data_IF_808838755363
#
_entry.id   IF_808838755363
#
_cell.length_a   1.000
_cell.length_b   1.000
_cell.length_c   1.000
_cell.angle_alpha   90.00
_cell.angle_beta   90.00
_cell.angle_gamma   90.00
#
_symmetry.space_group_name_H-M   'P 1'
#
loop_
_entity.id
_entity.type
_entity.pdbx_description
1 polymer ?
#
# COMPACT_ATOMS: atom_id res chain seq x y z
N UNK A 1 -5.52 -15.81 -4.85
CA UNK A 1 -4.30 -14.95 -4.99
C UNK A 1 -4.73 -13.87 -4.04
N UNK A 2 -3.36 -13.89 -3.38
CA UNK A 2 -3.05 -12.21 -2.39
C UNK A 2 -3.43 -10.60 -3.35
N UNK A 3 -3.67 -10.10 -2.38
CA UNK A 3 -4.18 -9.22 -2.89
C UNK A 3 -2.57 -7.78 -3.06
N UNK A 4 -2.93 -7.21 -4.62
CA UNK A 4 -2.11 -5.96 -4.49
C UNK A 4 -2.14 -4.69 -3.98
N UNK A 5 -0.74 -4.28 -3.58
CA UNK A 5 -1.07 -3.05 -2.84
C UNK A 5 0.15 -2.32 -3.20
N UNK A 6 0.00 -0.93 -3.35
CA UNK A 6 0.98 0.12 -3.37
C UNK A 6 1.52 0.37 -2.20
N UNK A 7 3.08 0.71 -2.28
CA UNK A 7 3.72 1.21 -0.44
C UNK A 7 3.94 2.76 -1.04
N UNK A 8 3.30 3.70 -0.75
CA UNK A 8 3.73 5.16 -0.91
C UNK A 8 4.64 5.59 -0.17
N UNK A 9 6.11 5.90 -0.42
CA UNK A 9 6.98 6.32 0.54
C UNK A 9 8.10 7.35 -0.20
N UNK A 10 8.47 8.43 0.84
CA UNK A 10 9.50 9.30 0.23
C UNK A 10 10.81 8.99 0.24
N UNK A 11 11.60 8.71 -0.60
CA UNK A 11 12.75 8.72 -1.37
C UNK A 11 13.75 9.72 -1.51
N UNK A 12 14.77 10.38 -1.09
CA UNK A 12 15.42 11.40 -1.84
C UNK A 12 14.63 12.55 -1.68
N UNK A 13 13.57 13.18 -1.15
CA UNK A 13 12.94 14.31 -1.27
C UNK A 13 11.25 13.95 -1.94
N UNK A 14 11.67 12.85 -2.52
CA UNK A 14 10.35 12.47 -4.04
C UNK A 14 9.71 11.58 -3.72
N UNK A 15 8.22 11.53 -3.83
CA UNK A 15 7.43 11.06 -3.47
C UNK A 15 7.30 9.84 -4.88
N UNK A 16 7.54 8.47 -4.03
CA UNK A 16 7.70 7.39 -5.10
C UNK A 16 6.42 5.91 -4.73
N UNK A 17 6.55 5.34 -5.46
CA UNK A 17 5.15 4.44 -5.43
C UNK A 17 6.41 2.80 -5.49
N UNK A 18 5.63 1.53 -4.80
CA UNK A 18 6.25 0.34 -5.05
C UNK A 18 5.01 -0.41 -4.77
N UNK A 19 5.15 -1.72 -5.97
CA UNK A 19 4.05 -2.38 -5.42
C UNK A 19 4.43 -3.50 -4.82
N UNK A 20 3.51 -3.93 -4.49
CA UNK A 20 4.00 -5.63 -3.37
C UNK A 20 2.42 -6.53 -3.28
N UNK A 21 2.75 -7.61 -3.26
CA UNK A 21 1.98 -8.50 -3.10
C UNK A 21 1.98 -9.66 -1.63
N UNK A 22 1.21 -9.01 -1.19
CA UNK A 22 0.87 -9.66 0.92
C UNK A 22 -0.56 -9.91 0.89
N UNK A 23 -0.32 -10.65 2.07
CA UNK A 23 -2.03 -10.91 2.92
C UNK A 23 -2.72 -9.72 2.79
N UNK A 24 -2.26 -8.80 3.66
CA UNK A 24 -3.11 -7.64 3.57
C UNK A 24 -2.86 -6.65 3.89
N UNK A 25 -3.35 -5.22 4.24
CA UNK A 25 -2.83 -4.36 4.10
C UNK A 25 -2.13 -3.61 5.54
N UNK A 26 -2.09 -4.45 6.51
CA UNK A 26 -1.13 -4.44 7.56
C UNK A 26 -0.11 -4.92 7.49
N UNK A 27 0.33 -6.33 6.82
CA UNK A 27 1.41 -6.89 6.50
C UNK A 27 2.28 -6.01 5.15
N UNK A 28 1.43 -5.16 4.04
CA UNK A 28 1.69 -3.82 3.35
C UNK A 28 2.53 -2.74 3.86
N UNK A 29 1.57 -2.34 5.19
CA UNK A 29 2.16 -1.42 6.13
C UNK A 29 3.67 -1.69 6.43
N UNK A 30 3.80 -3.14 7.21
CA UNK A 30 5.09 -3.51 7.98
C UNK A 30 6.04 -3.62 7.07
N UNK A 31 5.91 -4.33 5.70
CA UNK A 31 6.75 -4.36 4.68
C UNK A 31 6.98 -2.59 4.59
N UNK A 32 6.29 -2.09 3.86
CA UNK A 32 6.86 -0.30 3.61
C UNK A 32 7.92 0.05 4.84
N UNK A 33 7.74 0.07 6.09
CA UNK A 33 8.06 0.29 7.35
C UNK A 33 9.29 -0.14 7.53
N UNK A 34 9.89 -1.12 7.02
CA UNK A 34 10.91 -2.00 7.61
C UNK A 34 12.27 -1.52 6.03
N UNK A 35 11.70 -1.34 5.20
CA UNK A 35 12.47 -0.94 4.17
C UNK A 35 12.43 -0.11 3.48
N UNK A 36 11.47 1.45 4.21
CA UNK A 36 11.19 2.88 4.34
C UNK A 36 10.96 3.12 5.55
N UNK A 37 11.99 2.98 6.63
CA UNK A 37 11.46 3.30 7.84
C UNK A 37 11.29 4.69 8.59
N UNK A 38 11.77 5.76 7.61
CA UNK A 38 11.28 7.32 7.74
C UNK A 38 10.93 7.99 6.42
N UNK A 39 10.93 6.80 5.23
CA UNK A 39 10.22 7.46 4.19
C UNK A 39 8.14 7.06 4.26
N UNK A 40 8.21 6.18 4.61
CA UNK A 40 6.65 5.45 4.56
C UNK A 40 5.26 6.34 4.66
N UNK A 41 4.56 6.86 4.14
CA UNK A 41 3.56 7.29 3.91
C UNK A 41 2.00 6.71 4.12
N UNK A 42 2.09 5.90 3.04
CA UNK A 42 0.87 5.47 2.43
C UNK A 42 0.55 3.83 2.47
N UNK A 43 -0.47 2.91 2.27
CA UNK A 43 -0.65 1.88 1.93
C UNK A 43 -1.89 1.80 0.86
N UNK A 44 -1.52 1.55 -0.62
CA UNK A 44 -3.25 1.52 -1.63
C UNK A 44 -3.25 0.52 -2.01
N UNK A 45 -4.48 -0.44 -1.55
CA UNK A 45 -5.24 -1.78 -2.46
C UNK A 45 -5.32 -1.57 -3.75
N UNK A 46 -4.95 -1.99 -4.66
CA UNK A 46 -4.76 -2.22 -6.43
C UNK A 46 -5.60 -3.21 -6.40
N UNK A 47 -6.45 -4.42 -5.76
CA UNK A 47 -7.36 -5.03 -5.83
C UNK A 47 -8.46 -4.67 -5.82
N UNK A 48 -9.33 -4.72 -7.54
CA UNK A 48 -10.20 -4.13 -7.90
C UNK A 48 -11.41 -4.80 -7.02
N UNK A 49 -11.86 -5.81 -7.08
CA UNK A 49 -12.96 -6.76 -5.59
C UNK A 49 -12.62 -5.99 -4.46
N UNK A 50 -11.42 -4.99 -4.06
CA UNK A 50 -12.35 -3.87 -2.81
C UNK A 50 -12.32 -2.69 -2.71
N UNK A 51 -13.07 -2.40 -4.08
CA UNK A 51 -13.90 -1.35 -4.16
C UNK A 51 -14.97 -2.38 -4.36
N UNK A 52 -16.00 -2.70 -3.07
CA UNK A 52 -17.28 -2.94 -3.39
C UNK A 52 -17.70 -1.10 -2.78
N UNK A 53 -18.20 -1.05 -4.21
CA UNK A 53 -19.15 0.52 -4.41
C UNK A 53 -19.98 0.99 -3.00
N UNK A 54 -18.92 1.69 -2.14
CA UNK A 54 -19.80 2.60 -1.29
C UNK A 54 -21.58 2.50 -1.36
N UNK A 55 -22.42 1.52 -0.73
CA UNK A 55 -23.80 1.59 -1.10
C UNK A 55 -23.76 3.16 0.05
N UNK A 56 -24.02 3.90 -1.26
CA UNK A 56 -25.65 4.97 -0.82
C UNK A 56 -25.43 5.50 0.63
N UNK A 57 -25.11 6.78 0.82
CA UNK A 57 -25.54 7.60 1.41
C UNK A 57 -25.38 9.16 1.00
#
# INVERSE_FOLDING_TARGET
MSPIYELIFKHQGQLMTKTVQVADASQAWQLGRQRYPHGMRDVVCLDAAAAEPDQQR
#
